data_IF_944713086962
#
_entry.id   IF_944713086962
#
_cell.length_a   1.000
_cell.length_b   1.000
_cell.length_c   1.000
_cell.angle_alpha   90.00
_cell.angle_beta   90.00
_cell.angle_gamma   90.00
#
_symmetry.space_group_name_H-M   'P 1'
#
loop_
_entity.id
_entity.type
_entity.pdbx_description
1 polymer ?
#
# COMPACT_ATOMS: atom_id res chain seq x y z
N UNK A 1 -9.67 7.40 -20.25
CA UNK A 1 -10.85 6.38 -19.31
C UNK A 1 -11.57 7.83 -18.21
N UNK A 2 -12.47 8.03 -18.39
CA UNK A 2 -13.55 8.57 -17.24
C UNK A 2 -14.11 8.04 -16.12
N UNK A 3 -12.72 7.69 -14.71
CA UNK A 3 -13.21 6.96 -13.81
C UNK A 3 -14.54 7.91 -13.36
N UNK A 4 -15.58 6.80 -12.17
CA UNK A 4 -16.19 7.87 -11.06
C UNK A 4 -15.96 8.67 -10.31
N UNK A 5 -16.07 10.09 -10.35
CA UNK A 5 -15.90 11.08 -8.80
C UNK A 5 -16.68 11.20 -8.17
N UNK A 6 -17.87 11.06 -8.29
CA UNK A 6 -18.61 11.24 -7.26
C UNK A 6 -18.56 10.15 -6.08
N UNK A 7 -18.25 10.80 -4.80
CA UNK A 7 -17.98 10.09 -3.67
C UNK A 7 -19.52 8.73 -2.98
N UNK A 8 -20.56 9.38 -3.45
CA UNK A 8 -21.81 8.12 -2.71
C UNK A 8 -21.26 7.19 -3.71
N UNK A 9 -21.44 7.33 -4.84
CA UNK A 9 -21.06 6.40 -5.89
C UNK A 9 -20.37 5.33 -5.79
N UNK A 10 -18.72 5.67 -5.57
CA UNK A 10 -17.63 5.11 -5.22
C UNK A 10 -17.54 4.30 -3.91
N UNK A 11 -17.57 5.14 -2.84
CA UNK A 11 -18.14 4.33 -1.52
C UNK A 11 -19.32 2.54 -1.73
N UNK A 12 -20.20 3.25 -2.22
CA UNK A 12 -21.28 2.15 -2.45
C UNK A 12 -21.16 0.71 -3.41
N UNK A 13 -19.92 0.84 -4.00
CA UNK A 13 -19.09 0.44 -5.19
C UNK A 13 -17.99 -0.28 -4.63
N UNK A 14 -17.30 0.12 -3.97
CA UNK A 14 -15.70 -0.33 -2.91
C UNK A 14 -16.23 -1.61 -2.65
N UNK A 15 -15.29 -2.26 -3.17
CA UNK A 15 -14.74 -3.56 -2.39
C UNK A 15 -13.25 -3.89 -1.89
N UNK A 16 -13.17 -4.03 -0.64
CA UNK A 16 -12.42 -4.79 -0.27
C UNK A 16 -11.69 -5.78 -0.32
N UNK A 17 -10.70 -5.89 -0.92
CA UNK A 17 -9.82 -7.22 -1.38
C UNK A 17 -8.51 -7.79 -0.14
N UNK A 18 -8.42 -8.46 0.95
CA UNK A 18 -7.46 -8.38 1.62
C UNK A 18 -6.35 -9.56 0.67
N UNK A 19 -5.84 -8.88 0.40
CA UNK A 19 -4.32 -9.81 -0.40
C UNK A 19 -3.52 -10.09 0.71
N UNK A 20 -3.68 -12.04 0.73
CA UNK A 20 -2.82 -12.47 1.58
C UNK A 20 -1.29 -12.29 1.68
N UNK A 21 -0.60 -12.66 2.92
CA UNK A 21 0.38 -12.10 3.27
C UNK A 21 0.48 -11.57 4.66
N UNK A 22 1.91 -11.53 4.87
CA UNK A 22 2.57 -10.76 5.94
C UNK A 22 3.89 -9.64 5.09
N UNK A 23 3.29 -8.60 4.87
CA UNK A 23 3.85 -7.20 4.10
C UNK A 23 4.68 -6.11 5.44
N UNK A 24 5.94 -6.28 4.94
CA UNK A 24 6.82 -5.32 6.22
C UNK A 24 6.93 -4.00 5.17
N UNK A 25 7.53 -3.02 6.33
CA UNK A 25 8.01 -1.59 5.72
C UNK A 25 9.76 -1.49 5.79
N UNK A 26 10.15 -1.32 4.74
CA UNK A 26 11.98 -1.14 4.79
C UNK A 26 12.68 -0.12 4.72
N UNK A 27 13.33 0.45 5.24
CA UNK A 27 14.40 1.42 4.54
C UNK A 27 15.87 0.70 4.06
N UNK A 28 15.59 1.31 2.70
CA UNK A 28 17.47 0.78 2.33
C UNK A 28 17.94 2.18 1.26
N UNK A 29 19.27 2.39 1.45
CA UNK A 29 19.98 3.07 0.60
C UNK A 29 20.18 3.22 -0.99
N UNK A 30 19.70 1.91 -1.54
CA UNK A 30 19.61 1.92 -3.05
C UNK A 30 19.07 0.58 -2.93
N UNK A 31 18.38 -0.12 -4.46
CA UNK A 31 17.64 -1.04 -4.64
C UNK A 31 18.80 -1.75 -5.64
N UNK A 32 19.71 -1.85 -5.66
CA UNK A 32 20.86 -2.54 -6.56
C UNK A 32 20.41 -3.95 -6.50
N UNK A 33 20.99 -4.26 -5.45
CA UNK A 33 21.06 -6.03 -5.01
C UNK A 33 19.44 -6.37 -4.85
N UNK A 34 18.45 -5.45 -4.82
CA UNK A 34 16.90 -6.33 -4.96
C UNK A 34 16.62 -6.40 -6.36
N UNK A 35 15.69 -7.34 -6.16
CA UNK A 35 14.52 -7.86 -7.38
C UNK A 35 14.12 -7.22 -7.18
N UNK A 36 13.35 -6.66 -8.10
CA UNK A 36 12.39 -4.88 -8.25
C UNK A 36 10.96 -5.68 -8.46
N UNK A 37 10.91 -7.05 -8.98
CA UNK A 37 9.74 -8.04 -9.14
C UNK A 37 9.67 -8.67 -7.22
N UNK A 38 10.29 -8.72 -6.65
CA UNK A 38 9.84 -8.86 -5.29
C UNK A 38 9.62 -7.71 -4.48
N UNK A 39 9.28 -6.60 -4.66
CA UNK A 39 9.01 -5.21 -4.00
C UNK A 39 7.65 -4.77 -5.15
N UNK A 40 6.79 -4.96 -3.55
CA UNK A 40 5.27 -4.25 -3.59
C UNK A 40 4.98 -3.18 -4.01
N UNK A 41 6.27 -2.13 -2.98
CA UNK A 41 6.13 -0.55 -3.44
C UNK A 41 7.77 -0.12 -3.10
N UNK A 42 7.99 1.25 -4.26
CA UNK A 42 9.17 1.97 -3.58
C UNK A 42 8.50 3.24 -3.72
N UNK A 43 9.12 3.62 -2.68
CA UNK A 43 9.32 5.16 -2.55
C UNK A 43 10.22 5.84 -2.09
N UNK A 44 10.96 6.83 -2.96
CA UNK A 44 12.42 7.57 -2.76
C UNK A 44 11.73 8.60 -1.83
N UNK A 45 12.43 8.48 -0.91
CA UNK A 45 12.48 10.08 0.30
C UNK A 45 13.89 11.04 -0.06
N UNK A 46 14.04 11.94 0.53
CA UNK A 46 15.08 12.82 0.46
C UNK A 46 16.64 11.77 1.48
N UNK A 47 16.76 11.28 2.28
CA UNK A 47 17.40 10.32 2.94
C UNK A 47 17.59 9.03 2.81
N UNK A 48 16.52 8.56 2.47
CA UNK A 48 16.64 6.76 1.86
C UNK A 48 15.44 6.42 0.87
N UNK A 49 15.76 5.13 0.65
CA UNK A 49 14.50 4.26 -0.45
C UNK A 49 13.63 3.55 0.64
N UNK A 50 12.39 4.04 1.18
CA UNK A 50 11.29 3.02 1.65
C UNK A 50 10.71 2.05 0.78
N UNK A 51 10.60 0.97 1.08
CA UNK A 51 10.00 -0.42 0.06
C UNK A 51 9.15 -1.27 1.22
N UNK A 52 8.20 -1.87 0.19
CA UNK A 52 7.21 -2.70 0.68
C UNK A 52 7.73 -4.32 0.18
N UNK A 53 8.04 -4.80 1.16
CA UNK A 53 7.91 -6.53 0.90
C UNK A 53 7.30 -7.29 1.50
N UNK A 54 7.22 -8.42 0.91
CA UNK A 54 7.06 -9.70 2.23
C UNK A 54 7.65 -10.44 2.98
N UNK A 55 7.67 -10.58 4.30
CA UNK A 55 8.17 -10.44 5.43
C UNK A 55 9.24 -11.29 5.52
N UNK A 56 8.94 -12.96 4.72
CA UNK A 56 9.96 -13.45 4.61
C UNK A 56 10.95 -13.32 3.69
N UNK A 57 10.81 -12.06 2.48
CA UNK A 57 12.05 -11.62 2.04
C UNK A 57 12.99 -10.67 3.16
N UNK A 58 12.26 -10.40 3.95
CA UNK A 58 12.96 -8.98 4.89
C UNK A 58 13.79 -9.43 5.66
N UNK A 59 13.20 -10.69 5.90
CA UNK A 59 13.75 -11.99 7.15
C UNK A 59 14.87 -12.37 6.40
N UNK A 60 14.94 -13.07 4.93
CA UNK A 60 16.15 -13.18 4.58
C UNK A 60 17.35 -12.58 4.41
N UNK A 61 16.67 -11.15 4.27
CA UNK A 61 17.52 -10.97 3.54
C UNK A 61 18.20 -9.18 4.72
N UNK A 62 17.84 -9.99 6.15
CA UNK A 62 18.22 -9.13 7.28
C UNK A 62 17.59 -7.80 7.64
N UNK A 63 16.59 -7.29 6.36
CA UNK A 63 16.17 -5.65 6.62
C UNK A 63 15.49 -5.85 8.09
N UNK A 64 15.59 -4.71 8.16
CA UNK A 64 15.36 -4.26 9.84
C UNK A 64 13.54 -3.62 9.33
N UNK A 65 12.64 -3.73 10.51
CA UNK A 65 11.29 -3.36 10.12
C UNK A 65 10.57 -3.36 11.52
N UNK A 66 9.64 -2.49 11.96
CA UNK A 66 8.93 -2.32 13.16
C UNK A 66 7.65 -2.78 13.42
N UNK A 67 6.85 -3.23 12.20
CA UNK A 67 5.71 -3.73 12.13
C UNK A 67 5.41 -4.39 10.97
N UNK A 68 4.46 -5.82 11.27
CA UNK A 68 3.64 -6.42 10.36
C UNK A 68 2.71 -5.99 9.56
N UNK A 69 2.01 -6.24 8.37
CA UNK A 69 1.11 -5.27 8.12
C UNK A 69 0.32 -6.23 7.13
N UNK A 70 -0.73 -6.57 6.99
CA UNK A 70 -1.64 -7.05 6.11
C UNK A 70 -1.96 -5.88 4.72
N UNK A 71 -2.29 -6.61 3.63
CA UNK A 71 -2.29 -6.06 2.27
C UNK A 71 -3.77 -5.55 1.87
N UNK A 72 -4.26 -4.76 2.06
CA UNK A 72 -5.94 -4.45 1.66
C UNK A 72 -6.10 -3.57 0.23
N UNK A 73 -6.27 -4.06 -0.63
CA UNK A 73 -6.66 -3.02 -1.97
C UNK A 73 -8.18 -2.99 -2.11
N UNK A 74 -8.57 -1.83 -2.04
CA UNK A 74 -9.69 -0.97 -2.28
C UNK A 74 -10.07 -1.30 -3.82
N UNK A 75 -10.55 -2.02 -4.28
CA UNK A 75 -11.56 -2.19 -5.58
C UNK A 75 -12.84 -1.23 -6.11
N UNK A 76 -12.63 -0.38 -6.39
CA UNK A 76 -13.22 0.68 -7.01
C UNK A 76 -13.12 1.45 -8.61
N UNK A 77 -13.92 1.13 -9.45
CA UNK A 77 -13.44 2.35 -10.87
C UNK A 77 -13.79 4.19 -10.49
N UNK A 78 -12.63 4.26 -10.10
CA UNK A 78 -12.30 5.61 -9.29
C UNK A 78 -11.37 6.47 -10.59
N UNK A 79 -11.37 7.71 -10.24
CA UNK A 79 -10.97 8.61 -11.01
C UNK A 79 -9.39 8.90 -10.31
N UNK A 80 -8.55 9.04 -10.76
CA UNK A 80 -6.69 9.48 -9.79
C UNK A 80 -7.11 10.97 -8.95
N UNK A 81 -7.84 11.81 -9.68
CA UNK A 81 -8.12 12.94 -8.99
C UNK A 81 -9.58 13.00 -8.61
N UNK A 82 -10.19 11.62 -7.89
CA UNK A 82 -11.52 11.72 -7.05
C UNK A 82 -11.45 12.17 -5.69
N UNK A 83 -12.05 13.15 -5.21
CA UNK A 83 -11.64 13.78 -3.62
C UNK A 83 -12.34 12.48 -3.02
N UNK A 84 -12.27 12.80 -1.91
CA UNK A 84 -12.77 12.35 -0.02
C UNK A 84 -12.39 10.61 0.16
N UNK A 85 -11.94 9.67 -1.64
CA UNK A 85 -12.15 8.79 -1.13
C UNK A 85 -11.32 8.39 0.28
N UNK A 86 -9.78 8.70 -0.10
CA UNK A 86 -9.32 8.33 1.28
C UNK A 86 -9.34 8.67 2.45
N UNK A 87 -10.40 9.83 2.66
CA UNK A 87 -10.70 10.65 4.15
C UNK A 87 -12.09 9.36 4.36
N UNK A 88 -12.59 8.75 3.71
CA UNK A 88 -13.95 8.13 3.87
C UNK A 88 -13.65 6.70 4.67
N UNK A 89 -12.58 6.15 3.74
CA UNK A 89 -12.02 4.97 4.54
C UNK A 89 -11.21 4.81 5.67
N UNK A 90 -10.51 5.64 5.96
CA UNK A 90 -9.19 6.00 6.79
C UNK A 90 -10.28 6.35 7.89
N UNK A 91 -11.48 7.25 8.01
CA UNK A 91 -12.42 7.16 9.02
C UNK A 91 -12.96 5.93 9.34
N UNK A 92 -13.35 5.55 8.60
CA UNK A 92 -14.31 3.75 8.98
C UNK A 92 -12.98 2.82 9.44
N UNK A 93 -11.67 3.39 9.32
CA UNK A 93 -10.52 2.40 10.06
C UNK A 93 -10.38 2.88 11.53
N UNK A 94 -10.35 4.35 11.60
CA UNK A 94 -10.21 4.87 13.25
C UNK A 94 -10.87 4.25 13.66
N UNK A 95 -12.04 3.66 13.96
CA UNK A 95 -13.06 3.72 15.20
C UNK A 95 -12.50 2.13 16.09
N UNK A 96 -12.18 2.52 16.96
CA UNK A 96 -11.52 1.35 17.94
C UNK A 96 -12.61 1.18 18.15
#
# INVERSE_FOLDING_TARGET
MTGEKNLEKLLKTLKPEHIQGEYVFCVVQDLKNLNLNDIVMTFREREATTIIVKKQLADFLKLEYSFIASWITLTVHSSLDAVGLTAAFSQALSIE
#
